data_IF_989379978849
#
_entry.id   IF_989379978849
#
_cell.length_a   1.000
_cell.length_b   1.000
_cell.length_c   1.000
_cell.angle_alpha   90.00
_cell.angle_beta   90.00
_cell.angle_gamma   90.00
#
_symmetry.space_group_name_H-M   'P 1'
#
loop_
_entity.id
_entity.type
_entity.pdbx_description
1 polymer ?
#
# COMPACT_ATOMS: atom_id res chain seq x y z
N UNK A 1 24.90 28.22 13.14
CA UNK A 1 24.63 26.59 12.81
C UNK A 1 23.50 26.37 13.07
N UNK A 2 22.24 26.60 12.17
CA UNK A 2 20.99 26.33 12.69
C UNK A 2 19.89 25.92 11.45
N UNK A 3 20.58 25.99 10.14
CA UNK A 3 19.82 25.66 9.43
C UNK A 3 20.31 23.90 8.85
N UNK A 4 21.42 23.01 9.03
CA UNK A 4 21.34 21.97 8.92
C UNK A 4 20.60 20.95 9.80
N UNK A 5 20.50 21.02 10.90
CA UNK A 5 19.60 20.38 11.74
C UNK A 5 17.96 20.73 11.02
N UNK A 6 17.67 21.70 10.39
CA UNK A 6 16.10 21.87 10.54
C UNK A 6 15.73 20.96 9.09
N UNK A 7 16.71 20.94 8.12
CA UNK A 7 17.09 19.76 7.29
C UNK A 7 16.69 18.57 7.42
N UNK A 8 17.59 18.01 8.79
CA UNK A 8 17.96 16.69 8.93
C UNK A 8 16.71 15.90 9.60
N UNK A 9 15.68 17.29 10.35
CA UNK A 9 14.33 16.75 10.91
C UNK A 9 13.15 16.63 10.07
N UNK A 10 13.09 17.15 8.56
CA UNK A 10 12.26 17.03 7.96
C UNK A 10 12.50 15.35 6.99
N UNK A 11 13.69 15.38 6.90
CA UNK A 11 13.93 13.69 6.60
C UNK A 11 13.87 12.39 6.93
N UNK A 12 12.50 12.13 6.48
CA UNK A 12 11.62 11.10 6.87
C UNK A 12 12.69 9.76 7.06
N UNK A 13 13.31 9.62 6.04
CA UNK A 13 14.32 8.37 5.52
C UNK A 13 15.33 8.31 6.87
N UNK A 14 15.86 9.26 7.04
CA UNK A 14 16.78 9.74 8.55
C UNK A 14 16.45 8.49 10.44
N UNK A 15 14.99 9.31 10.31
CA UNK A 15 14.06 8.15 11.08
C UNK A 15 14.12 7.12 11.33
N UNK A 16 13.64 6.60 9.61
CA UNK A 16 13.32 4.88 9.48
C UNK A 16 14.55 4.35 9.28
N UNK A 17 15.97 4.74 9.14
CA UNK A 17 17.41 3.94 8.99
C UNK A 17 17.80 4.36 10.81
N UNK A 18 17.58 5.61 11.78
CA UNK A 18 18.12 5.94 13.00
C UNK A 18 17.72 5.67 14.10
N UNK A 19 16.31 5.60 14.31
CA UNK A 19 15.86 5.89 14.91
C UNK A 19 14.86 4.69 15.56
N UNK A 20 14.40 4.67 16.79
CA UNK A 20 13.81 3.90 17.81
C UNK A 20 12.66 2.64 16.57
N UNK A 21 12.26 1.58 17.27
CA UNK A 21 11.19 0.79 16.48
C UNK A 21 9.82 1.11 16.19
N UNK A 22 9.31 2.16 17.17
CA UNK A 22 7.91 2.75 17.39
C UNK A 22 8.39 4.27 16.73
N UNK A 23 9.52 4.93 16.61
CA UNK A 23 9.23 6.47 15.97
C UNK A 23 9.94 6.02 14.46
N UNK A 24 10.08 4.69 13.52
CA UNK A 24 10.58 4.53 12.56
C UNK A 24 8.95 4.15 11.76
N UNK A 25 8.13 3.00 12.99
CA UNK A 25 6.69 2.93 12.47
C UNK A 25 5.70 4.33 12.19
N UNK A 26 6.66 5.37 12.78
CA UNK A 26 5.44 6.70 12.57
C UNK A 26 5.90 7.69 11.35
N UNK A 27 7.30 7.10 11.18
CA UNK A 27 7.78 7.92 10.00
C UNK A 27 7.76 7.16 8.95
N UNK A 28 7.42 5.75 8.63
CA UNK A 28 7.15 4.88 7.86
C UNK A 28 5.55 5.09 7.13
N UNK A 29 4.82 5.62 8.12
CA UNK A 29 3.19 5.80 8.08
C UNK A 29 3.35 6.96 7.35
N UNK A 30 3.75 8.43 8.15
CA UNK A 30 3.69 9.82 7.63
C UNK A 30 4.22 9.86 6.15
N UNK A 31 5.49 8.79 5.97
CA UNK A 31 6.28 9.06 4.45
C UNK A 31 5.43 8.22 3.27
N UNK A 32 4.58 7.18 3.47
CA UNK A 32 3.00 6.88 2.79
C UNK A 32 2.01 7.91 3.03
N UNK A 33 1.68 8.49 3.79
CA UNK A 33 0.28 9.14 3.97
C UNK A 33 0.70 10.51 2.61
N UNK A 34 2.35 11.38 3.16
CA UNK A 34 2.98 12.40 2.05
C UNK A 34 2.98 11.76 0.68
N UNK A 35 3.27 11.05 0.43
CA UNK A 35 3.81 10.15 -0.69
C UNK A 35 2.47 10.00 -1.65
N UNK A 36 1.26 9.71 -0.95
CA UNK A 36 0.31 9.20 -1.47
C UNK A 36 -0.65 10.39 -1.84
N UNK A 37 -0.20 11.47 -1.86
CA UNK A 37 -0.93 12.94 -2.50
C UNK A 37 -0.20 13.42 -3.62
N UNK A 38 0.82 12.70 -3.93
CA UNK A 38 1.41 12.86 -5.44
C UNK A 38 0.79 12.01 -6.38
N UNK A 39 -0.64 10.71 -5.99
CA UNK A 39 -1.21 10.47 -7.07
C UNK A 39 -2.08 11.33 -7.78
N UNK A 40 -2.15 12.14 -7.40
CA UNK A 40 -3.23 13.37 -7.54
C UNK A 40 -2.80 15.05 -7.65
N UNK A 41 -1.08 14.56 -7.61
CA UNK A 41 -0.36 15.72 -8.33
C UNK A 41 -0.44 16.96 -6.95
N UNK A 42 -0.89 16.33 -5.65
CA UNK A 42 -0.78 17.12 -4.46
C UNK A 42 0.40 17.66 -3.58
N UNK A 43 0.56 18.46 -2.98
CA UNK A 43 1.83 18.46 -2.38
C UNK A 43 1.49 18.90 -1.09
N UNK A 44 2.05 18.29 0.19
CA UNK A 44 1.65 19.09 1.47
C UNK A 44 2.83 20.20 2.02
N UNK A 45 2.12 20.82 2.40
CA UNK A 45 2.69 22.17 3.19
C UNK A 45 3.62 21.62 4.26
N UNK A 46 4.54 22.89 4.39
CA UNK A 46 5.80 22.55 5.98
C UNK A 46 5.21 22.47 7.22
N UNK A 47 4.10 23.47 7.31
CA UNK A 47 3.61 23.13 8.42
C UNK A 47 3.09 21.93 8.94
N UNK A 48 2.37 20.73 8.12
CA UNK A 48 2.10 19.51 8.15
C UNK A 48 3.56 18.40 8.77
N UNK A 49 4.64 18.74 7.95
CA UNK A 49 5.71 18.28 7.96
C UNK A 49 6.30 18.27 8.79
N UNK A 50 6.49 19.75 9.48
CA UNK A 50 7.01 20.18 10.95
C UNK A 50 5.80 19.32 12.36
N UNK A 51 4.59 19.10 12.05
CA UNK A 51 3.44 18.66 13.37
C UNK A 51 3.41 17.30 13.16
N UNK A 52 4.24 16.36 11.96
CA UNK A 52 4.32 15.22 11.86
C UNK A 52 5.36 14.69 12.37
N UNK A 53 6.72 15.64 12.59
CA UNK A 53 8.16 15.12 13.43
C UNK A 53 7.73 15.35 14.66
N UNK A 54 6.89 16.33 14.95
CA UNK A 54 6.31 16.19 16.55
C UNK A 54 5.31 15.20 17.19
N UNK A 55 4.60 14.38 16.08
CA UNK A 55 4.29 13.00 16.23
C UNK A 55 4.81 11.97 16.29
N UNK A 56 5.95 12.11 15.51
CA UNK A 56 6.94 10.88 15.25
C UNK A 56 8.38 10.98 16.38
N UNK A 57 8.05 11.91 17.46
CA UNK A 57 8.82 12.38 18.34
C UNK A 57 8.00 11.75 19.42
N UNK A 58 6.84 11.59 19.55
CA UNK A 58 5.71 11.62 20.62
C UNK A 58 5.64 12.51 21.41
N UNK A 59 5.58 14.04 20.93
CA UNK A 59 5.60 15.18 21.35
C UNK A 59 3.83 15.66 21.63
N UNK A 60 3.35 15.27 20.01
CA UNK A 60 2.01 15.33 20.25
C UNK A 60 1.21 13.69 19.40
N UNK A 61 -0.14 14.36 19.57
CA UNK A 61 -0.95 12.73 19.43
C UNK A 61 -1.34 12.95 17.70
N UNK A 62 -1.82 12.13 17.13
CA UNK A 62 -2.08 12.03 15.45
C UNK A 62 -3.43 12.56 15.41
N UNK A 63 -4.18 12.73 16.82
CA UNK A 63 -5.53 13.85 16.52
C UNK A 63 -5.21 15.25 16.72
N UNK A 64 -3.90 15.06 17.51
CA UNK A 64 -3.53 16.82 17.74
C UNK A 64 -3.03 17.25 16.56
N UNK A 65 -2.37 16.76 15.49
CA UNK A 65 -2.23 16.75 14.77
C UNK A 65 -3.02 17.41 13.77
N UNK A 66 -4.69 16.74 13.57
CA UNK A 66 -5.50 16.61 12.67
C UNK A 66 -6.33 18.37 13.57
N UNK A 67 -6.29 18.21 14.91
CA UNK A 67 -7.09 19.39 15.28
C UNK A 67 -6.35 20.76 15.46
N UNK A 68 -4.75 20.67 14.90
CA UNK A 68 -3.46 21.76 15.11
C UNK A 68 -3.74 22.16 13.08
N UNK A 69 -4.22 21.24 12.42
CA UNK A 69 -4.63 21.48 10.61
C UNK A 69 -5.33 22.21 10.65
N UNK A 70 -6.68 21.28 11.47
CA UNK A 70 -8.48 22.67 11.59
C UNK A 70 -8.01 23.89 11.64
N UNK A 71 -7.35 24.11 13.27
CA UNK A 71 -7.63 25.50 14.04
C UNK A 71 -6.08 26.39 12.70
N UNK A 72 -5.35 25.85 12.30
CA UNK A 72 -4.00 26.21 10.84
C UNK A 72 -4.58 27.07 9.86
N UNK A 73 -5.51 26.38 9.12
CA UNK A 73 -6.61 26.42 7.84
C UNK A 73 -7.61 27.78 8.46
N UNK A 74 -8.52 27.45 9.63
CA UNK A 74 -9.81 28.39 10.16
C UNK A 74 -9.02 29.78 10.06
N UNK A 75 -7.86 29.50 10.73
CA UNK A 75 -7.48 31.47 11.26
C UNK A 75 -6.46 31.94 9.63
N UNK A 76 -6.31 30.92 8.99
CA UNK A 76 -5.38 31.60 7.70
C UNK A 76 -6.14 32.55 7.19
N UNK A 77 -5.92 33.99 7.08
CA UNK A 77 -6.74 34.84 6.38
C UNK A 77 -6.42 35.07 5.06
N UNK A 78 -5.87 34.42 4.61
CA UNK A 78 -5.27 34.70 3.10
C UNK A 78 -5.68 32.98 2.17
N UNK A 79 -6.46 33.07 1.12
CA UNK A 79 -6.81 31.67 0.29
C UNK A 79 -6.48 31.78 -0.63
N UNK A 80 -5.36 31.57 -1.35
CA UNK A 80 -5.39 30.69 -2.60
C UNK A 80 -5.83 29.77 -3.25
N UNK A 81 -5.77 29.34 -4.96
CA UNK A 81 -6.02 27.95 -5.21
C UNK A 81 -5.23 27.06 -4.74
N UNK A 82 -3.45 27.64 -4.30
CA UNK A 82 -2.10 27.08 -4.04
C UNK A 82 -2.80 26.51 -2.34
N UNK A 83 -3.36 27.13 -1.58
CA UNK A 83 -3.74 27.07 -0.44
C UNK A 83 -4.87 26.18 0.25
N UNK A 84 -5.51 25.93 -1.04
CA UNK A 84 -6.78 24.88 -1.14
C UNK A 84 -6.38 23.94 -1.37
N UNK A 85 -5.72 23.13 -2.16
CA UNK A 85 -4.82 22.15 -2.72
C UNK A 85 -4.14 21.71 -1.58
N UNK A 86 -2.94 22.56 -0.67
CA UNK A 86 -2.10 22.13 0.18
C UNK A 86 -3.30 22.09 1.46
N UNK A 87 -4.79 22.46 1.79
CA UNK A 87 -5.12 22.35 2.86
C UNK A 87 -5.64 20.57 2.37
N UNK A 88 -5.93 20.42 1.17
CA UNK A 88 -6.68 19.01 0.96
C UNK A 88 -5.52 17.63 1.63
N UNK A 89 -4.30 18.20 0.88
CA UNK A 89 -3.26 17.30 1.11
C UNK A 89 -3.00 17.30 2.36
N UNK A 90 -2.48 18.36 2.99
CA UNK A 90 -2.49 18.09 4.48
C UNK A 90 -3.19 17.27 5.62
N UNK A 91 -4.56 17.65 5.42
CA UNK A 91 -5.97 17.15 5.97
C UNK A 91 -6.46 15.37 5.52
N UNK A 92 -5.67 15.28 4.47
CA UNK A 92 -5.94 13.51 4.31
C UNK A 92 -4.38 12.73 4.24
N UNK A 93 -3.31 13.35 3.56
CA UNK A 93 -2.31 12.94 4.47
C UNK A 93 -2.47 12.56 6.01
N UNK A 94 -2.77 13.55 7.27
CA UNK A 94 -3.18 13.40 8.57
C UNK A 94 -3.77 12.05 8.62
N UNK A 95 -5.43 12.01 8.27
CA UNK A 95 -6.02 11.07 7.82
C UNK A 95 -5.91 9.91 7.12
N UNK A 96 -5.04 9.88 6.14
CA UNK A 96 -4.34 8.41 5.96
C UNK A 96 -3.12 7.63 7.34
N UNK A 97 -2.55 9.05 7.92
CA UNK A 97 -1.39 8.28 8.52
C UNK A 97 -2.26 7.70 9.83
N UNK A 98 -3.65 8.20 10.03
CA UNK A 98 -4.19 7.54 11.35
C UNK A 98 -4.75 6.31 10.88
N UNK A 99 -5.26 6.12 10.00
CA UNK A 99 -6.00 4.73 8.81
C UNK A 99 -4.84 3.75 9.37
N UNK A 100 -3.73 4.22 8.45
CA UNK A 100 -2.72 3.13 8.64
C UNK A 100 -2.02 3.04 10.12
N UNK A 101 -2.15 3.16 10.98
CA UNK A 101 -2.02 3.37 12.28
C UNK A 101 -2.74 1.99 13.12
N UNK A 102 -3.88 2.17 12.65
CA UNK A 102 -4.79 1.28 13.50
C UNK A 102 -4.79 0.30 13.00
N UNK A 103 -5.03 -1.08 13.86
CA UNK A 103 -5.07 -2.20 13.39
C UNK A 103 -6.23 -2.96 13.21
N UNK A 104 -7.45 -1.88 12.87
CA UNK A 104 -8.77 -3.04 12.54
C UNK A 104 -8.98 -2.69 11.14
N UNK A 105 -9.48 -3.80 10.54
CA UNK A 105 -9.54 -3.90 9.41
C UNK A 105 -10.48 -5.03 8.65
N UNK A 106 -11.61 -4.64 8.30
CA UNK A 106 -12.81 -5.34 7.99
C UNK A 106 -12.90 -5.47 6.67
N UNK A 107 -12.51 -6.66 5.93
CA UNK A 107 -12.75 -6.88 4.23
C UNK A 107 -14.22 -7.27 3.96
N UNK A 108 -14.23 -5.99 3.93
CA UNK A 108 -15.80 -5.44 3.30
C UNK A 108 -16.19 -4.29 2.14
N UNK A 109 -16.89 -4.39 1.35
CA UNK A 109 -17.51 -2.90 0.69
C UNK A 109 -17.49 -2.09 1.53
N UNK A 110 -18.36 -2.07 2.44
CA UNK A 110 -18.89 -0.61 3.25
C UNK A 110 -17.25 -0.47 4.25
N UNK A 111 -16.47 -1.43 4.23
CA UNK A 111 -14.69 -0.63 4.81
C UNK A 111 -14.02 -0.06 3.64
N UNK A 112 -14.47 -0.16 2.56
CA UNK A 112 -14.05 0.84 1.28
C UNK A 112 -14.71 1.98 1.30
N UNK A 113 -15.75 2.13 1.54
CA UNK A 113 -17.01 3.07 1.67
C UNK A 113 -16.11 4.01 2.75
N UNK A 114 -15.97 3.49 3.67
CA UNK A 114 -15.49 3.78 4.94
C UNK A 114 -14.29 4.49 5.35
N UNK A 115 -13.35 3.62 4.69
CA UNK A 115 -11.71 4.29 4.17
C UNK A 115 -11.90 5.61 3.73
N UNK A 116 -12.63 5.75 2.45
CA UNK A 116 -12.65 6.86 1.77
C UNK A 116 -13.53 7.76 2.72
N UNK A 117 -14.56 7.41 3.37
CA UNK A 117 -15.34 8.60 4.31
C UNK A 117 -14.22 9.79 5.12
N UNK A 118 -13.25 8.37 5.70
CA UNK A 118 -12.36 8.79 7.13
C UNK A 118 -10.80 9.76 6.60
N UNK A 119 -10.71 8.97 4.90
CA UNK A 119 -9.88 9.64 4.29
C UNK A 119 -10.22 11.60 3.98
N UNK A 120 -11.38 11.19 3.77
CA UNK A 120 -11.57 12.78 2.77
C UNK A 120 -12.56 13.31 4.10
N UNK A 121 -12.54 13.33 5.43
CA UNK A 121 -13.20 13.82 6.56
C UNK A 121 -12.71 15.28 6.72
N UNK A 122 -13.57 16.14 6.83
CA UNK A 122 -13.70 17.73 6.69
C UNK A 122 -12.63 17.99 5.33
N UNK A 123 -12.65 17.56 4.45
CA UNK A 123 -11.71 17.86 2.85
C UNK A 123 -13.46 17.78 1.45
N UNK A 124 -13.93 16.65 1.81
CA UNK A 124 -15.07 16.51 0.56
C UNK A 124 -16.50 16.52 1.69
N UNK A 125 -17.41 17.16 1.27
CA UNK A 125 -18.77 16.76 1.79
C UNK A 125 -19.52 15.48 1.31
N UNK A 126 -19.20 15.11 0.01
CA UNK A 126 -19.84 14.25 -0.30
C UNK A 126 -18.32 12.36 0.12
N UNK A 127 -17.42 12.49 1.12
CA UNK A 127 -16.82 11.63 1.71
C UNK A 127 -17.55 10.77 1.77
N UNK A 128 -17.73 9.26 1.15
CA UNK A 128 -17.72 8.08 1.87
C UNK A 128 -19.40 7.67 1.02
N UNK A 129 -19.52 8.79 -0.07
CA UNK A 129 -20.96 8.56 -0.84
C UNK A 129 -20.41 8.25 -1.92
N UNK A 130 -21.27 7.27 -2.75
CA UNK A 130 -21.17 6.77 -4.20
C UNK A 130 -21.03 7.96 -5.33
N UNK A 131 -20.49 7.96 -5.86
CA UNK A 131 -21.05 8.37 -7.30
C UNK A 131 -22.53 8.67 -7.58
N UNK A 132 -23.04 9.40 -7.78
CA UNK A 132 -24.33 9.16 -8.74
C UNK A 132 -24.81 9.22 -10.17
N UNK A 133 -23.36 9.11 -11.01
CA UNK A 133 -23.40 9.42 -12.06
C UNK A 133 -22.00 8.75 -13.11
N UNK A 134 -22.35 8.22 -13.83
CA UNK A 134 -21.14 8.01 -14.55
C UNK A 134 -20.00 8.94 -14.90
N UNK A 135 -18.43 8.56 -14.92
CA UNK A 135 -17.13 9.43 -15.32
C UNK A 135 -16.54 8.87 -16.46
N UNK A 136 -15.89 9.64 -16.71
CA UNK A 136 -14.41 9.55 -17.48
C UNK A 136 -13.69 10.48 -17.29
N UNK A 137 -12.18 10.16 -17.54
CA UNK A 137 -11.01 10.71 -16.81
C UNK A 137 -9.91 11.00 -17.89
N UNK A 138 -9.17 12.15 -18.17
CA UNK A 138 -8.51 11.99 -19.35
C UNK A 138 -7.38 11.54 -18.36
N UNK A 139 -6.45 10.26 -19.30
CA UNK A 139 -5.42 9.94 -18.56
C UNK A 139 -4.06 10.38 -19.59
N UNK A 140 -3.03 10.42 -18.40
CA UNK A 140 -1.49 10.94 -19.00
C UNK A 140 -1.26 9.81 -19.71
N UNK A 141 -1.05 8.38 -19.45
CA UNK A 141 -0.40 7.54 -19.99
C UNK A 141 -1.15 6.78 -20.79
N UNK A 142 -2.76 7.51 -21.34
CA UNK A 142 -3.59 7.15 -22.62
C UNK A 142 -3.46 8.09 -23.37
N UNK A 143 -2.79 9.03 -23.81
CA UNK A 143 -2.61 9.88 -24.21
C UNK A 143 -4.19 11.27 -24.34
N UNK A 144 -4.52 11.12 -23.39
CA UNK A 144 -5.78 11.92 -23.38
C UNK A 144 -7.00 11.21 -23.14
N UNK A 145 -7.17 9.94 -23.55
CA UNK A 145 -8.03 8.48 -23.68
C UNK A 145 -8.36 8.35 -21.89
N UNK A 146 -9.45 7.66 -22.07
CA UNK A 146 -10.64 7.28 -20.99
C UNK A 146 -10.02 5.51 -20.71
N UNK A 147 -10.53 5.26 -19.23
CA UNK A 147 -10.85 3.92 -18.84
C UNK A 147 -12.14 3.92 -18.78
N UNK A 148 -12.65 2.87 -19.28
CA UNK A 148 -14.32 2.97 -18.88
C UNK A 148 -14.68 1.98 -17.22
N UNK A 149 -14.92 3.08 -16.67
CA UNK A 149 -14.93 2.67 -15.45
C UNK A 149 -16.73 2.04 -15.00
N UNK A 150 -16.75 1.21 -13.85
CA UNK A 150 -18.05 1.31 -13.31
C UNK A 150 -18.96 2.04 -13.15
N UNK A 151 -20.48 1.49 -13.80
CA UNK A 151 -21.43 2.09 -13.43
C UNK A 151 -22.01 2.68 -12.86
N UNK A 152 -22.42 3.60 -12.48
CA UNK A 152 -23.25 4.66 -10.94
C UNK A 152 -24.18 3.13 -10.53
N UNK A 153 -24.68 3.19 -11.45
CA UNK A 153 -25.98 2.33 -11.10
C UNK A 153 -25.30 0.50 -10.04
N UNK A 154 -24.48 0.31 -10.48
CA UNK A 154 -23.61 -1.12 -10.66
C UNK A 154 -23.14 -1.10 -9.36
N UNK A 155 -22.39 0.18 -9.15
CA UNK A 155 -21.13 0.46 -8.39
C UNK A 155 -20.91 -0.86 -6.80
N UNK A 156 -22.21 -0.42 -6.17
CA UNK A 156 -22.38 -1.48 -4.79
C UNK A 156 -22.29 -2.83 -4.86
N UNK A 157 -23.15 -3.73 -5.99
CA UNK A 157 -23.14 -4.80 -6.61
C UNK A 157 -21.99 -4.94 -6.44
N UNK A 158 -20.93 -4.47 -7.84
CA UNK A 158 -19.48 -4.96 -8.06
C UNK A 158 -19.09 -5.00 -7.07
N UNK A 159 -18.95 -3.94 -6.09
CA UNK A 159 -17.69 -3.49 -5.35
C UNK A 159 -18.35 -5.04 -3.98
N UNK A 160 -19.44 -5.09 -3.88
CA UNK A 160 -19.35 -6.70 -2.85
C UNK A 160 -19.30 -7.92 -3.25
N UNK A 161 -19.47 -7.83 -5.02
CA UNK A 161 -19.33 -9.04 -5.83
C UNK A 161 -17.89 -9.05 -5.63
N UNK A 162 -16.87 -8.48 -6.20
CA UNK A 162 -15.72 -8.58 -6.22
C UNK A 162 -15.01 -8.51 -4.76
N UNK A 163 -15.21 -8.22 -3.68
CA UNK A 163 -14.92 -8.70 -2.53
C UNK A 163 -15.24 -9.62 -1.84
N UNK A 164 -16.29 -10.26 -2.18
CA UNK A 164 -16.95 -11.54 -1.81
C UNK A 164 -15.71 -12.58 -2.02
N UNK A 165 -15.72 -12.66 -3.97
CA UNK A 165 -14.96 -13.12 -4.55
C UNK A 165 -13.85 -13.58 -4.18
N UNK A 166 -13.30 -12.54 -3.71
CA UNK A 166 -11.90 -12.60 -3.03
C UNK A 166 -11.76 -13.17 -1.95
N UNK A 167 -12.80 -13.06 -0.97
CA UNK A 167 -13.10 -13.40 0.30
C UNK A 167 -13.05 -15.21 0.41
N UNK A 168 -14.17 -15.49 -0.41
CA UNK A 168 -13.91 -17.02 -1.07
C UNK A 168 -12.45 -17.69 -1.70
N UNK A 169 -12.23 -16.96 -2.17
CA UNK A 169 -11.19 -17.36 -2.83
C UNK A 169 -10.09 -18.34 -1.77
N UNK A 170 -9.18 -19.61 -2.27
CA UNK A 170 -8.58 -20.43 -1.78
C UNK A 170 -7.18 -20.16 -2.24
N UNK A 171 -5.87 -19.73 -1.98
CA UNK A 171 -4.56 -19.49 -2.06
C UNK A 171 -3.89 -20.87 -1.52
N UNK A 172 -4.95 -21.89 -1.23
CA UNK A 172 -3.61 -23.01 -0.99
C UNK A 172 -3.49 -23.95 -2.08
N UNK A 173 -2.26 -24.02 -2.57
CA UNK A 173 -1.14 -25.32 -3.26
C UNK A 173 -1.20 -23.90 -5.21
N UNK A 174 -1.23 -22.93 -4.35
CA UNK A 174 -0.94 -21.81 -5.70
C UNK A 174 0.76 -21.57 -5.80
N UNK A 175 1.37 -21.12 -6.82
CA UNK A 175 2.28 -20.91 -7.56
C UNK A 175 3.01 -19.06 -6.49
N UNK A 176 3.73 -18.65 -6.32
CA UNK A 176 4.33 -17.09 -5.74
C UNK A 176 3.56 -16.61 -6.57
N UNK A 177 3.83 -16.75 -8.27
CA UNK A 177 3.16 -16.10 -9.26
C UNK A 177 1.71 -16.31 -9.24
N UNK A 178 1.37 -17.45 -9.07
CA UNK A 178 -0.46 -17.25 -9.30
C UNK A 178 -1.18 -16.25 -7.97
N UNK A 179 -0.08 -16.55 -7.05
CA UNK A 179 -1.11 -15.68 -6.13
C UNK A 179 -0.70 -13.91 -6.65
N UNK A 180 0.34 -13.43 -6.46
CA UNK A 180 0.72 -11.69 -7.10
C UNK A 180 -0.29 -12.06 -8.48
N UNK A 181 -0.88 -12.56 -9.24
CA UNK A 181 -1.38 -12.33 -10.40
C UNK A 181 -2.86 -12.19 -10.05
N UNK A 182 -3.66 -13.28 -8.85
CA UNK A 182 -4.79 -12.92 -8.38
C UNK A 182 -4.87 -11.50 -8.17
N UNK A 183 -4.04 -11.18 -6.57
CA UNK A 183 -4.07 -10.39 -5.94
C UNK A 183 -3.92 -8.76 -6.96
N UNK A 184 -3.25 -8.66 -7.97
CA UNK A 184 -3.49 -7.88 -8.94
C UNK A 184 -4.70 -7.70 -9.64
N UNK A 185 -5.14 -8.73 -10.04
CA UNK A 185 -6.43 -8.97 -11.20
C UNK A 185 -7.74 -8.77 -9.64
N UNK A 186 -7.79 -8.80 -8.81
CA UNK A 186 -8.41 -8.30 -7.74
C UNK A 186 -8.85 -6.80 -7.41
N UNK A 187 -7.24 -5.98 -7.15
CA UNK A 187 -6.97 -4.95 -6.85
C UNK A 187 -7.47 -4.24 -8.46
N UNK A 188 -7.08 -4.66 -9.87
CA UNK A 188 -7.60 -4.38 -11.17
C UNK A 188 -8.84 -3.79 -10.82
N UNK A 189 -9.75 -4.65 -10.92
CA UNK A 189 -11.28 -4.93 -10.53
C UNK A 189 -12.05 -3.82 -9.49
N UNK A 190 -11.12 -4.18 -8.28
CA UNK A 190 -11.53 -3.18 -7.36
C UNK A 190 -11.46 -1.04 -7.68
N UNK A 191 -10.15 -1.06 -8.22
CA UNK A 191 -10.03 0.13 -8.49
C UNK A 191 -10.88 0.31 -9.83
N UNK A 192 -11.17 -0.14 -10.96
CA UNK A 192 -12.07 -0.18 -12.04
C UNK A 192 -13.55 0.43 -11.80
N UNK A 193 -14.17 -0.06 -10.78
CA UNK A 193 -15.45 0.17 -10.47
C UNK A 193 -15.43 1.89 -9.51
N UNK A 194 -14.18 2.56 -9.24
CA UNK A 194 -14.26 3.48 -9.22
C UNK A 194 -15.69 4.57 -8.21
N UNK A 195 -15.80 3.76 -7.61
CA UNK A 195 -17.21 4.85 -6.56
C UNK A 195 -16.63 5.62 -6.85
N UNK A 196 -16.52 6.72 -6.28
CA UNK A 196 -16.45 7.88 -5.26
C UNK A 196 -16.03 9.15 -6.80
N UNK A 197 -16.23 10.57 -6.26
CA UNK A 197 -15.94 11.13 -7.57
C UNK A 197 -14.57 11.69 -8.06
N UNK A 198 -13.91 11.54 -6.52
CA UNK A 198 -12.88 11.87 -5.92
C UNK A 198 -11.90 10.84 -5.33
N UNK A 199 -10.61 10.79 -5.11
CA UNK A 199 -9.77 9.86 -4.12
C UNK A 199 -10.17 8.45 -4.23
N UNK A 200 -10.34 8.27 -5.60
CA UNK A 200 -10.36 6.44 -5.49
C UNK A 200 -9.58 6.26 -5.49
N UNK A 201 -8.04 6.62 -6.43
CA UNK A 201 -6.96 5.71 -6.17
C UNK A 201 -6.46 5.59 -4.44
N UNK A 202 -6.28 6.77 -3.72
CA UNK A 202 -5.29 6.96 -2.59
C UNK A 202 -6.66 6.13 -1.65
N UNK A 203 -7.76 6.03 -2.03
CA UNK A 203 -8.43 4.99 -1.03
C UNK A 203 -8.06 3.55 -1.42
N UNK A 204 -8.11 2.73 -2.92
CA UNK A 204 -7.69 1.86 -2.93
C UNK A 204 -6.62 1.39 -2.23
N UNK A 205 -5.34 2.53 -2.28
CA UNK A 205 -4.12 2.15 -2.18
C UNK A 205 -3.95 2.29 -0.32
N UNK A 206 -5.05 2.42 0.28
CA UNK A 206 -5.06 2.32 1.60
C UNK A 206 -5.83 1.09 1.90
N UNK A 207 -6.81 1.19 1.70
CA UNK A 207 -7.35 -0.43 1.23
C UNK A 207 -6.78 -1.62 0.92
N UNK A 208 -5.53 -1.22 -0.03
CA UNK A 208 -4.40 -2.59 -0.62
C UNK A 208 -3.74 -2.78 0.27
N UNK A 209 -3.22 -1.67 1.45
CA UNK A 209 -2.34 -1.95 2.02
C UNK A 209 -2.45 -2.70 3.49
N UNK A 210 -4.45 -2.21 3.65
CA UNK A 210 -4.94 -3.10 5.10
C UNK A 210 -4.94 -3.78 4.96
N UNK A 211 -5.58 -4.29 3.73
CA UNK A 211 -5.57 -5.92 2.82
C UNK A 211 -4.32 -7.15 3.30
N UNK A 212 -3.40 -6.55 2.24
CA UNK A 212 -2.02 -7.16 2.50
C UNK A 212 -1.74 -7.43 3.81
N UNK A 213 -1.45 -6.34 4.69
CA UNK A 213 -1.74 -7.04 6.00
C UNK A 213 -2.31 -7.54 6.84
N UNK A 214 -3.23 -7.95 6.37
CA UNK A 214 -4.35 -8.72 7.17
C UNK A 214 -4.30 -10.22 6.60
N UNK A 215 -3.85 -10.14 5.34
CA UNK A 215 -3.05 -11.78 5.06
C UNK A 215 -1.59 -11.97 5.15
N UNK A 216 -1.00 -11.24 5.71
CA UNK A 216 0.55 -11.62 6.26
C UNK A 216 1.44 -10.34 5.62
N UNK A 217 1.43 -9.86 4.95
CA UNK A 217 2.58 -9.19 3.94
C UNK A 217 2.68 -7.79 4.95
N UNK A 218 4.06 -7.25 5.17
CA UNK A 218 4.42 -6.25 5.37
C UNK A 218 4.40 -5.60 4.63
N UNK A 219 3.51 -4.81 3.43
CA UNK A 219 3.04 -3.77 2.95
C UNK A 219 4.17 -2.73 3.25
N UNK A 220 5.40 -2.56 2.39
CA UNK A 220 6.40 -1.63 3.03
C UNK A 220 5.66 -0.50 2.53
N UNK A 221 5.53 0.75 3.49
CA UNK A 221 4.75 2.00 2.95
C UNK A 221 5.84 2.61 2.08
N UNK A 222 7.14 2.55 2.00
CA UNK A 222 7.91 3.33 1.23
C UNK A 222 7.67 3.31 -0.30
N UNK A 223 6.90 1.90 -0.86
CA UNK A 223 6.93 1.86 -2.26
C UNK A 223 5.98 2.42 -2.80
N UNK A 224 4.87 2.71 -1.99
CA UNK A 224 3.61 3.67 -2.39
C UNK A 224 4.05 4.80 -2.05
N UNK A 225 4.75 5.16 -0.89
CA UNK A 225 5.19 6.78 -0.95
C UNK A 225 6.41 7.37 -2.34
N UNK A 226 7.22 6.54 -3.01
CA UNK A 226 7.71 6.49 -3.63
C UNK A 226 7.34 6.61 -5.18
N UNK A 227 6.52 5.55 -5.49
CA UNK A 227 5.97 5.12 -6.21
C UNK A 227 4.12 5.20 -6.76
N UNK A 228 3.81 6.06 -5.95
CA UNK A 228 2.16 6.44 -6.26
C UNK A 228 1.39 6.73 -7.12
N UNK A 229 1.64 7.83 -8.63
CA UNK A 229 1.76 8.11 -9.91
C UNK A 229 2.45 6.61 -10.52
N UNK A 230 3.25 5.85 -9.93
CA UNK A 230 3.66 4.39 -11.13
C UNK A 230 2.35 3.66 -10.81
N UNK A 231 1.94 3.90 -9.35
CA UNK A 231 0.78 2.72 -9.25
C UNK A 231 -0.30 3.27 -9.31
N UNK A 232 -1.02 4.53 -9.64
CA UNK A 232 -2.26 5.12 -10.26
C UNK A 232 -1.94 4.52 -11.61
N UNK A 233 -0.81 4.68 -12.64
CA UNK A 233 -0.42 4.60 -13.85
C UNK A 233 -0.92 3.12 -14.96
N UNK A 234 -0.36 2.39 -13.79
CA UNK A 234 -0.28 0.94 -13.89
C UNK A 234 -1.71 0.36 -14.01
N UNK A 235 -2.79 0.85 -12.52
CA UNK A 235 -3.98 0.53 -12.71
C UNK A 235 -5.12 0.77 -13.93
N UNK A 236 -4.65 2.37 -14.35
CA UNK A 236 -5.26 3.03 -15.92
C UNK A 236 -4.79 1.68 -16.92
N UNK A 237 -3.62 1.21 -16.58
CA UNK A 237 -3.01 0.62 -17.83
C UNK A 237 -3.42 -0.76 -17.81
N UNK A 238 -4.03 -1.31 -17.03
CA UNK A 238 -4.37 -2.83 -16.68
C UNK A 238 -6.00 -2.47 -16.77
N UNK A 239 -6.34 -1.59 -16.64
CA UNK A 239 -7.67 -1.62 -17.26
C UNK A 239 -8.07 -0.48 -18.52
N UNK A 240 -7.25 -0.51 -19.49
CA UNK A 240 -7.35 0.25 -20.55
C UNK A 240 -7.72 -0.56 -21.53
N UNK A 241 -8.27 -0.59 -22.92
CA UNK A 241 -8.36 -1.73 -24.06
C UNK A 241 -9.17 -0.71 -24.98
N UNK A 242 -8.39 -0.76 -25.90
CA UNK A 242 -9.15 -0.06 -27.52
C UNK A 242 -8.87 -0.97 -28.51
N UNK A 243 -9.55 -1.80 -29.13
CA UNK A 243 -8.84 -2.36 -30.18
C UNK A 243 -9.01 -1.67 -31.14
N UNK A 244 -9.19 -0.37 -31.53
CA UNK A 244 -9.70 0.43 -32.54
C UNK A 244 -7.98 1.31 -33.36
N UNK A 245 -7.35 0.95 -31.60
CA UNK A 245 -6.10 1.53 -31.65
C UNK A 245 -4.99 -0.10 -31.53
N UNK A 246 -5.43 -1.08 -31.13
CA UNK A 246 -4.65 -2.09 -31.24
C UNK A 246 -4.14 -2.30 -29.76
N UNK A 247 -5.12 -1.36 -28.89
CA UNK A 247 -4.10 -1.97 -27.60
C UNK A 247 -5.06 -2.49 -26.34
N UNK A 248 -4.24 -3.41 -25.74
CA UNK A 248 -4.62 -4.10 -24.83
C UNK A 248 -4.60 -4.08 -23.51
N UNK A 249 -5.18 -4.56 -22.41
CA UNK A 249 -4.78 -4.15 -21.29
C UNK A 249 -3.83 -4.81 -20.33
N UNK A 250 -2.89 -4.19 -20.10
CA UNK A 250 -1.49 -4.55 -19.21
C UNK A 250 -1.32 -4.50 -18.15
N UNK A 251 -1.55 -5.44 -17.48
CA UNK A 251 -1.12 -5.75 -16.10
C UNK A 251 0.42 -6.17 -15.84
N UNK A 252 1.13 -6.43 -16.74
CA UNK A 252 2.64 -6.12 -15.85
C UNK A 252 3.30 -5.21 -15.19
N UNK A 253 2.58 -3.98 -15.36
CA UNK A 253 3.25 -2.76 -15.04
C UNK A 253 2.59 -3.39 -13.27
N UNK A 254 2.00 -3.29 -13.30
CA UNK A 254 1.31 -3.78 -11.41
C UNK A 254 1.59 -5.13 -11.17
N UNK A 255 2.03 -6.07 -11.51
CA UNK A 255 2.71 -6.90 -11.03
C UNK A 255 4.35 -7.15 -10.87
N UNK A 256 4.67 -6.39 -11.86
CA UNK A 256 6.22 -5.51 -10.95
C UNK A 256 6.04 -4.94 -9.95
N UNK A 257 4.98 -4.01 -9.56
CA UNK A 257 5.05 -2.92 -8.21
C UNK A 257 4.54 -3.89 -7.20
N UNK A 258 3.67 -5.11 -7.67
CA UNK A 258 3.16 -6.08 -6.40
C UNK A 258 4.25 -6.85 -6.06
N UNK A 259 5.25 -7.42 -7.03
CA UNK A 259 6.37 -8.64 -6.88
C UNK A 259 7.62 -7.17 -5.89
N UNK A 260 7.65 -6.39 -6.31
CA UNK A 260 8.42 -5.07 -5.46
C UNK A 260 7.91 -4.94 -3.93
N UNK A 261 6.16 -4.57 -4.25
CA UNK A 261 5.53 -4.82 -2.61
C UNK A 261 5.56 -6.01 -1.75
N UNK A 262 5.81 -7.19 -2.38
CA UNK A 262 5.13 -8.36 -1.50
C UNK A 262 6.21 -9.30 -1.83
N UNK A 263 7.38 -9.35 -2.38
CA UNK A 263 8.29 -9.99 -2.54
C UNK A 263 10.01 -8.95 -2.04
N UNK A 264 9.90 -7.90 -2.12
CA UNK A 264 11.23 -7.00 -2.02
C UNK A 264 12.12 -7.11 -2.99
N UNK A 265 11.50 -7.66 -4.11
CA UNK A 265 12.21 -7.87 -5.55
C UNK A 265 12.65 -6.41 -6.39
N UNK A 266 13.16 -5.96 -7.22
CA UNK A 266 13.83 -4.61 -7.66
C UNK A 266 13.39 -4.55 -9.01
N UNK A 267 12.24 -4.62 -9.13
CA UNK A 267 11.90 -4.07 -10.88
C UNK A 267 11.94 -2.68 -10.90
N UNK A 268 12.10 -2.12 -11.90
CA UNK A 268 12.44 -0.97 -12.17
C UNK A 268 10.80 -0.68 -12.68
N UNK A 269 10.63 0.36 -12.14
CA UNK A 269 9.46 1.54 -11.85
C UNK A 269 8.97 2.58 -12.53
N UNK A 270 9.03 2.79 -13.79
CA UNK A 270 8.92 4.14 -15.12
C UNK A 270 7.70 4.31 -15.34
N UNK A 271 6.97 5.50 -15.18
CA UNK A 271 6.01 5.68 -15.82
C UNK A 271 5.97 5.65 -17.31
N UNK A 272 7.31 6.15 -17.82
CA UNK A 272 6.89 6.21 -19.43
C UNK A 272 7.14 5.16 -20.29
N UNK A 273 7.55 4.02 -20.01
CA UNK A 273 7.31 2.99 -20.43
C UNK A 273 5.85 2.14 -20.41
N UNK A 274 4.76 3.39 -19.50
CA UNK A 274 3.03 2.83 -19.68
C UNK A 274 2.57 3.06 -20.60
N UNK A 275 3.14 4.70 -21.09
CA UNK A 275 2.69 5.42 -22.22
C UNK A 275 2.06 4.55 -23.39
N UNK A 276 0.58 4.43 -23.72
CA UNK A 276 0.63 4.00 -25.26
C UNK A 276 1.59 4.45 -26.56
N UNK A 277 1.91 3.37 -27.34
CA UNK A 277 2.71 3.85 -28.43
C UNK A 277 4.61 4.41 -27.67
N UNK A 278 4.74 4.15 -27.19
CA UNK A 278 5.58 4.21 -26.58
C UNK A 278 6.93 3.18 -26.94
N UNK A 279 7.54 3.79 -27.43
CA UNK A 279 8.93 2.90 -28.50
C UNK A 279 10.44 3.49 -27.86
N UNK A 280 11.15 2.27 -27.09
CA UNK A 280 12.59 2.37 -26.78
C UNK A 280 13.54 2.98 -27.87
N UNK A 281 12.97 3.15 -29.39
CA UNK A 281 13.74 3.69 -30.56
C UNK A 281 14.04 5.16 -30.71
N UNK A 282 12.71 5.77 -30.18
CA UNK A 282 12.58 7.30 -29.71
C UNK A 282 13.42 8.14 -28.98
N UNK A 283 14.40 7.64 -28.70
CA UNK A 283 15.61 8.42 -27.13
C UNK A 283 16.52 8.88 -27.65
N UNK A 284 16.39 9.74 -29.57
CA UNK A 284 17.40 10.81 -30.57
C UNK A 284 16.27 11.88 -30.71
N UNK A 285 15.29 12.55 -30.26
CA UNK A 285 14.73 13.77 -30.46
C UNK A 285 14.59 14.01 -29.21
N UNK A 286 15.29 15.28 -28.45
CA UNK A 286 15.04 16.67 -27.68
C UNK A 286 13.65 17.19 -28.37
N UNK A 287 12.50 17.11 -27.54
CA UNK A 287 11.44 17.84 -28.14
C UNK A 287 10.74 18.37 -27.00
N UNK A 288 10.96 19.91 -26.79
CA UNK A 288 10.37 20.85 -25.47
C UNK A 288 9.01 20.82 -26.45
N UNK A 289 8.31 19.90 -24.89
CA UNK A 289 6.96 20.16 -24.58
C UNK A 289 6.90 21.37 -23.31
N UNK A 290 6.96 22.35 -23.21
CA UNK A 290 6.37 22.86 -21.88
C UNK A 290 5.11 22.71 -21.50
N UNK A 291 4.64 21.32 -20.62
CA UNK A 291 3.54 21.41 -19.97
C UNK A 291 4.25 21.29 -18.67
N UNK A 292 3.65 22.40 -17.89
CA UNK A 292 4.05 22.72 -16.26
C UNK A 292 3.86 21.60 -15.28
N UNK A 293 4.44 21.16 -15.25
CA UNK A 293 4.90 20.18 -13.85
C UNK A 293 6.55 19.36 -14.31
N UNK A 294 6.80 19.63 -13.86
CA UNK A 294 8.47 19.79 -13.50
C UNK A 294 9.05 19.46 -12.38
N UNK A 295 8.61 18.09 -11.58
CA UNK A 295 9.50 17.29 -10.71
C UNK A 295 11.05 17.29 -10.94
N UNK A 296 11.60 18.07 -10.95
CA UNK A 296 13.30 17.44 -11.42
C UNK A 296 14.09 16.92 -10.09
N UNK A 297 13.83 15.53 -10.15
CA UNK A 297 14.56 15.26 -8.74
C UNK A 297 15.61 14.36 -9.66
N UNK A 298 17.42 15.21 -9.76
CA UNK A 298 18.06 14.33 -10.23
C UNK A 298 18.57 14.09 -8.87
N UNK A 299 17.96 12.48 -8.88
CA UNK A 299 18.61 12.03 -7.58
C UNK A 299 19.65 11.10 -7.84
N UNK A 300 20.72 11.60 -7.91
CA UNK A 300 22.28 10.96 -8.23
C UNK A 300 22.39 9.78 -7.42
N UNK A 301 21.72 8.70 -7.43
CA UNK A 301 22.00 7.39 -6.22
C UNK A 301 23.18 6.77 -6.92
N UNK A 302 24.18 7.12 -5.74
CA UNK A 302 25.17 6.01 -5.46
C UNK A 302 24.60 5.02 -4.70
N UNK A 303 24.34 3.70 -5.31
CA UNK A 303 23.71 2.75 -5.22
C UNK A 303 24.43 2.01 -3.79
N UNK A 304 24.34 2.27 -2.39
CA UNK A 304 24.65 1.04 -1.46
C UNK A 304 23.27 0.45 -1.57
N UNK A 305 24.27 -1.02 -1.81
CA UNK A 305 22.91 -2.49 -1.64
C UNK A 305 22.34 -2.63 0.23
N UNK A 306 21.44 -2.16 0.67
CA UNK A 306 20.83 -1.98 1.40
C UNK A 306 19.30 -2.45 1.60
N UNK A 307 18.70 -3.18 0.50
CA UNK A 307 17.03 -2.90 0.49
C UNK A 307 16.80 -4.38 0.12
N UNK A 308 17.95 -5.43 -0.11
CA UNK A 308 17.47 -7.11 -0.39
C UNK A 308 17.37 -7.26 0.73
N UNK A 309 16.66 -7.13 2.02
CA UNK A 309 16.92 -7.57 3.25
C UNK A 309 15.32 -8.07 3.92
N UNK A 310 14.28 -7.50 3.05
CA UNK A 310 12.95 -7.81 4.25
C UNK A 310 12.55 -8.70 4.01
N UNK A 311 13.04 -9.58 3.09
CA UNK A 311 12.25 -10.75 3.05
C UNK A 311 13.05 -12.34 3.46
N UNK A 312 14.65 -11.59 3.14
CA UNK A 312 15.90 -12.89 3.70
C UNK A 312 16.24 -12.20 5.43
N UNK A 313 15.93 -11.34 5.93
CA UNK A 313 15.90 -10.97 7.07
C UNK A 313 15.38 -11.44 7.75
N UNK A 314 14.16 -11.71 7.67
CA UNK A 314 13.52 -12.37 9.16
C UNK A 314 13.28 -13.69 9.07
N UNK A 315 13.84 -14.50 7.70
CA UNK A 315 13.25 -15.98 7.45
C UNK A 315 14.78 -16.60 8.23
N UNK A 316 14.52 -16.60 9.49
CA UNK A 316 15.66 -17.80 10.19
C UNK A 316 15.49 -19.04 10.17
N UNK A 317 16.03 -20.06 10.41
CA UNK A 317 16.34 -21.26 9.59
C UNK A 317 15.17 -21.88 10.73
N UNK A 318 14.81 -21.46 11.86
CA UNK A 318 13.39 -22.37 12.07
C UNK A 318 12.56 -21.68 11.91
N UNK A 319 11.99 -20.59 11.49
CA UNK A 319 11.23 -19.95 10.69
C UNK A 319 10.60 -21.13 9.46
N UNK A 320 11.88 -21.40 8.95
CA UNK A 320 11.81 -21.92 7.71
C UNK A 320 10.99 -23.66 7.49
N UNK A 321 11.87 -23.85 8.73
CA UNK A 321 11.31 -25.51 9.35
C UNK A 321 10.32 -25.42 9.54
N UNK A 322 9.65 -24.15 10.34
CA UNK A 322 8.22 -24.31 10.49
C UNK A 322 7.28 -24.36 9.18
N UNK A 323 7.27 -23.19 8.91
CA UNK A 323 6.81 -23.09 7.63
C UNK A 323 6.67 -24.58 6.67
N UNK A 324 7.88 -25.01 6.42
CA UNK A 324 7.67 -27.15 5.70
C UNK A 324 6.88 -27.63 6.63
N UNK A 325 6.90 -27.54 7.74
CA UNK A 325 6.65 -28.39 8.63
C UNK A 325 4.79 -28.26 8.50
N UNK A 326 4.63 -26.90 8.67
CA UNK A 326 2.82 -26.47 8.55
C UNK A 326 2.36 -26.81 6.99
N UNK A 327 3.16 -26.65 5.78
CA UNK A 327 2.79 -26.58 4.39
C UNK A 327 1.14 -26.15 4.49
N UNK A 328 0.51 -26.88 3.87
CA UNK A 328 -0.92 -26.78 3.25
C UNK A 328 -1.85 -27.07 4.10
N UNK A 329 -1.47 -27.56 5.17
CA UNK A 329 -2.31 -28.07 6.41
C UNK A 329 -2.47 -27.02 7.84
N UNK A 330 -3.57 -27.32 8.28
CA UNK A 330 -3.61 -27.05 9.79
C UNK A 330 -3.35 -27.63 10.94
N UNK A 331 -2.11 -27.37 11.70
CA UNK A 331 -1.48 -27.72 12.80
C UNK A 331 -1.56 -27.35 14.46
N UNK A 332 -1.92 -27.98 15.03
CA UNK A 332 -1.51 -27.83 16.96
C UNK A 332 -0.21 -27.58 16.85
N UNK A 333 0.10 -27.10 18.06
CA UNK A 333 1.46 -26.83 18.47
C UNK A 333 2.22 -28.12 18.83
N UNK A 334 1.75 -29.23 19.31
CA UNK A 334 2.58 -30.64 19.28
C UNK A 334 2.70 -31.46 17.86
N UNK A 335 1.53 -30.90 16.59
CA UNK A 335 2.05 -31.91 15.57
C UNK A 335 3.09 -31.28 15.19
N UNK A 336 3.01 -30.26 14.99
CA UNK A 336 4.39 -28.51 14.45
C UNK A 336 5.69 -29.13 15.35
N UNK A 337 5.16 -29.58 16.75
CA UNK A 337 6.79 -29.53 17.28
C UNK A 337 7.19 -31.10 16.89
N UNK A 338 6.82 -31.71 16.38
CA UNK A 338 6.44 -33.41 16.32
C UNK A 338 7.35 -33.33 15.09
N UNK A 339 6.53 -32.58 13.87
CA UNK A 339 7.00 -32.70 12.45
C UNK A 339 8.57 -32.08 12.18
N UNK A 340 8.73 -30.29 13.40
CA UNK A 340 10.15 -30.08 13.18
C UNK A 340 11.22 -30.62 13.90
N UNK A 341 11.07 -32.07 14.76
CA UNK A 341 11.82 -32.83 15.57
C UNK A 341 11.97 -32.08 16.82
N UNK A 342 11.38 -31.01 17.61
CA UNK A 342 11.75 -30.41 18.78
C UNK A 342 10.88 -31.02 20.07
N UNK A 343 11.59 -30.74 21.07
CA UNK A 343 10.59 -31.39 22.39
C UNK A 343 10.39 -30.34 23.49
N UNK A 344 11.64 -29.00 23.52
CA UNK A 344 11.64 -27.93 24.19
C UNK A 344 10.19 -27.16 23.82
N UNK A 345 9.29 -27.18 24.12
CA UNK A 345 7.80 -26.28 24.29
C UNK A 345 7.87 -24.85 24.10
N UNK A 346 8.72 -24.28 25.18
CA UNK A 346 9.56 -23.31 25.03
C UNK A 346 10.16 -22.50 23.95
N UNK A 347 11.19 -23.14 24.33
CA UNK A 347 11.98 -22.75 22.73
C UNK A 347 11.67 -22.75 21.62
N UNK A 348 10.37 -23.70 21.03
CA UNK A 348 9.70 -23.77 20.05
C UNK A 348 8.79 -22.46 19.86
N UNK A 349 8.33 -21.74 20.75
CA UNK A 349 7.27 -21.13 20.97
C UNK A 349 7.99 -19.47 20.52
N UNK A 350 9.08 -19.67 21.18
CA UNK A 350 10.26 -18.25 21.09
C UNK A 350 10.78 -18.33 19.93
N UNK A 351 11.53 -19.19 19.24
CA UNK A 351 12.27 -19.06 18.07
C UNK A 351 11.82 -19.78 16.56
N UNK A 352 10.36 -19.90 17.37
CA UNK A 352 10.05 -20.72 16.00
C UNK A 352 8.62 -19.89 15.68
N UNK A 353 7.54 -20.24 16.54
CA UNK A 353 6.22 -20.14 16.12
C UNK A 353 6.20 -18.65 16.59
N UNK A 354 6.38 -17.45 17.58
CA UNK A 354 6.34 -16.28 17.99
C UNK A 354 6.55 -15.69 16.80
N UNK A 355 7.78 -15.59 16.50
CA UNK A 355 8.62 -14.60 14.77
C UNK A 355 7.35 -15.27 13.90
N UNK A 356 7.45 -16.52 13.53
CA UNK A 356 6.66 -16.93 12.07
C UNK A 356 5.23 -15.72 12.17
N UNK A 357 4.22 -16.16 13.63
CA UNK A 357 3.27 -14.88 13.42
C UNK A 357 3.67 -13.41 13.59
N UNK A 358 4.48 -12.98 14.42
CA UNK A 358 4.81 -11.65 14.01
C UNK A 358 5.44 -11.01 12.97
N UNK A 359 5.88 -12.03 12.25
CA UNK A 359 6.44 -11.65 10.35
C UNK A 359 5.46 -12.12 9.83
N UNK A 360 4.35 -12.77 10.06
CA UNK A 360 3.26 -12.58 9.31
C UNK A 360 3.13 -13.57 8.24
N UNK A 361 3.90 -14.75 8.60
CA UNK A 361 4.24 -16.02 7.99
C UNK A 361 3.16 -16.81 8.70
N UNK A 362 2.62 -16.88 9.77
CA UNK A 362 1.82 -18.21 10.53
C UNK A 362 0.34 -17.20 10.93
N UNK A 363 -0.92 -17.57 11.02
CA UNK A 363 -1.95 -17.37 11.81
C UNK A 363 -2.12 -18.35 12.79
N UNK A 364 -3.27 -17.60 13.59
CA UNK A 364 -3.94 -18.42 14.93
C UNK A 364 -5.42 -18.73 13.78
N UNK A 365 -5.92 -20.03 14.23
CA UNK A 365 -7.44 -20.56 13.89
C UNK A 365 -7.88 -19.47 14.34
N UNK A 366 -7.86 -19.26 15.72
CA UNK A 366 -8.70 -18.52 16.78
C UNK A 366 -7.87 -17.53 16.92
N UNK A 367 -8.07 -16.76 16.28
CA UNK A 367 -6.66 -15.49 17.01
C UNK A 367 -7.30 -14.36 17.96
N UNK A 368 -8.91 -14.65 18.13
CA UNK A 368 -9.64 -13.93 19.16
C UNK A 368 -9.43 -14.82 20.40
N UNK A 369 -9.23 -15.74 20.41
CA UNK A 369 -9.26 -16.83 21.51
C UNK A 369 -7.52 -17.51 21.53
N UNK A 370 -6.74 -17.10 21.99
CA UNK A 370 -5.40 -17.61 21.24
C UNK A 370 -4.84 -19.16 22.28
N UNK A 371 -5.76 -19.23 23.83
CA UNK A 371 -5.66 -20.08 24.65
C UNK A 371 -7.07 -21.38 24.71
N UNK A 372 -7.27 -21.18 23.30
CA UNK A 372 -8.89 -22.19 22.76
C UNK A 372 -8.21 -23.44 22.63
N UNK A 373 -9.25 -24.62 23.34
CA UNK A 373 -8.67 -26.03 22.85
C UNK A 373 -8.71 -26.81 22.29
N UNK A 374 -8.70 -26.29 20.94
CA UNK A 374 -8.79 -26.73 19.62
C UNK A 374 -7.65 -25.82 18.97
N UNK A 375 -6.81 -25.17 19.80
CA UNK A 375 -5.87 -23.91 18.62
C UNK A 375 -5.49 -24.71 17.66
N UNK A 376 -5.54 -24.07 16.38
CA UNK A 376 -4.37 -24.87 15.17
C UNK A 376 -4.28 -23.88 14.28
N UNK A 377 -2.79 -23.70 13.99
CA UNK A 377 -2.18 -22.87 13.49
C UNK A 377 -2.09 -22.85 11.93
N UNK A 378 -2.19 -21.96 10.82
CA UNK A 378 -2.05 -22.65 9.26
C UNK A 378 -1.06 -21.20 8.78
N UNK A 379 -0.70 -21.37 7.70
CA UNK A 379 0.26 -20.37 6.77
C UNK A 379 -0.82 -19.34 6.38
N UNK A 380 -0.19 -18.23 6.73
CA UNK A 380 -0.67 -17.02 6.03
C UNK A 380 -0.58 -16.88 4.54
N UNK A 381 -1.55 -16.29 3.61
CA UNK A 381 -0.90 -15.87 2.04
C UNK A 381 0.47 -16.00 1.71
N UNK A 382 1.03 -14.44 3.13
CA UNK A 382 2.52 -14.68 2.27
C UNK A 382 3.17 -15.91 3.28
N UNK A 383 2.67 -16.93 4.02
CA UNK A 383 3.23 -17.86 4.52
C UNK A 383 3.33 -18.74 3.01
N UNK A 384 1.81 -19.32 2.68
CA UNK A 384 2.41 -19.98 1.02
C UNK A 384 2.90 -19.90 0.04
N UNK A 385 3.10 -18.14 0.11
CA UNK A 385 3.86 -17.95 -1.38
C UNK A 385 5.88 -18.26 -1.14
N UNK A 386 5.78 -17.63 0.37
CA UNK A 386 6.95 -18.30 0.90
C UNK A 386 7.05 -20.16 0.65
N UNK A 387 6.24 -20.95 1.34
CA UNK A 387 6.15 -22.47 1.17
C UNK A 387 6.65 -22.80 -0.56
N UNK A 388 5.92 -22.40 -0.99
CA UNK A 388 5.83 -22.32 -2.77
C UNK A 388 7.25 -22.90 -3.19
N UNK A 389 7.64 -21.29 -3.20
CA UNK A 389 9.30 -21.06 -3.09
C UNK A 389 10.70 -21.74 -2.52
N UNK A 390 10.21 -22.48 -0.95
CA UNK A 390 11.03 -23.36 -0.75
C UNK A 390 10.72 -25.02 -0.68
N UNK A 391 10.04 -25.30 -1.85
CA UNK A 391 9.39 -27.10 -1.58
C UNK A 391 9.99 -26.96 -3.59
N UNK A 392 9.39 -25.63 -4.21
CA UNK A 392 10.12 -25.81 -5.52
C UNK A 392 11.62 -26.08 -5.69
#
# INVERSE_FOLDING_TARGET
MTNNNKQLYLDFEAYERLAEPHKRERASLWRTAIGLQDVDGLKVSDYLKEAAVKHIEGDITIDDVRQQLKSYYVNKTTHDNDDAEKEEADRVAANIAKLLSEQSFSFTALEFLNIHRHLFDGVFKHAGEIRPYDISKKEWVLQGDTVVYGRAADIMMALRYDIQQEKDFCYKGLTTDEIINHIVDFVTLLWQNHPFREGNTRTTAVFVIKYLRSIGFRANNDLFAENSWYFRNALVRANYRNPSKGVEPNKSFLVKFFRNLMLGEQHELKNRYMLIGYNDTDNTHTSTHTSTHTSTHTSTHTSTSTSTNNLKASLTENVKRLILAIGTEEKSVKEMMEAVGLKNRPNFLEYSLTPAISDGFVTMKYPSSPRHPRQKYLLTVKGLAVYDKMSS
#
